data_IF_511803260022
#
_entry.id   IF_511803260022
#
_cell.length_a   1.000
_cell.length_b   1.000
_cell.length_c   1.000
_cell.angle_alpha   90.00
_cell.angle_beta   90.00
_cell.angle_gamma   90.00
#
_symmetry.space_group_name_H-M   'P 1'
#
loop_
_entity.id
_entity.type
_entity.pdbx_description
1 polymer ?
#
# COMPACT_ATOMS: atom_id res chain seq x y z
N UNK A 1 22.22 0.85 -14.20
CA UNK A 1 21.19 -0.31 -14.28
C UNK A 1 20.11 -0.47 -14.82
N UNK A 2 19.82 -1.33 -16.09
CA UNK A 2 18.30 -0.50 -17.09
C UNK A 2 17.38 -1.38 -16.03
N UNK A 3 16.57 -1.39 -14.87
CA UNK A 3 15.68 -1.51 -13.81
C UNK A 3 14.88 -2.20 -14.70
N UNK A 4 14.64 -3.71 -14.94
CA UNK A 4 13.95 -4.22 -15.68
C UNK A 4 12.33 -4.53 -15.12
N UNK A 5 11.49 -2.91 -14.98
CA UNK A 5 10.61 -3.15 -14.76
C UNK A 5 9.23 -3.81 -15.73
N UNK A 6 8.63 -4.76 -15.03
CA UNK A 6 7.66 -5.25 -16.31
C UNK A 6 6.27 -3.88 -16.72
N UNK A 7 6.73 -4.11 -18.15
CA UNK A 7 5.39 -2.88 -18.67
C UNK A 7 4.72 -2.72 -18.36
N UNK A 8 4.23 -1.75 -18.52
CA UNK A 8 2.72 -0.65 -17.56
C UNK A 8 2.94 -0.78 -15.86
N UNK A 9 4.04 -1.05 -15.57
CA UNK A 9 4.32 -0.42 -13.69
C UNK A 9 5.14 0.36 -13.99
N UNK A 10 4.91 1.40 -12.94
CA UNK A 10 6.02 2.21 -12.28
C UNK A 10 5.88 2.76 -10.57
N UNK A 11 6.94 2.98 -10.29
CA UNK A 11 7.12 2.85 -8.63
C UNK A 11 7.95 3.89 -8.01
N UNK A 12 7.64 4.73 -7.32
CA UNK A 12 8.32 5.62 -6.26
C UNK A 12 8.29 5.82 -4.85
N UNK A 13 9.69 6.33 -4.32
CA UNK A 13 9.51 6.46 -3.05
C UNK A 13 9.87 7.63 -2.76
N UNK A 14 9.22 8.48 -1.63
CA UNK A 14 9.86 9.37 -0.84
C UNK A 14 9.53 9.67 0.26
N UNK A 15 10.73 10.46 0.71
CA UNK A 15 10.55 11.27 2.22
C UNK A 15 9.34 11.97 2.42
N UNK A 16 8.54 11.53 3.90
CA UNK A 16 7.17 11.84 3.66
C UNK A 16 6.89 12.40 5.07
N UNK A 17 8.08 12.16 6.10
CA UNK A 17 8.08 12.61 7.37
C UNK A 17 7.87 12.13 8.47
N UNK A 18 7.57 10.45 8.05
CA UNK A 18 7.74 9.39 9.03
C UNK A 18 8.66 9.23 9.81
N UNK A 19 10.14 8.76 9.38
CA UNK A 19 11.14 8.61 9.66
C UNK A 19 11.70 10.50 10.56
N UNK A 20 12.38 9.70 11.19
CA UNK A 20 13.42 11.32 12.55
C UNK A 20 14.51 11.41 10.96
N UNK A 21 14.73 10.23 10.45
CA UNK A 21 16.39 10.68 9.59
C UNK A 21 15.81 10.68 8.31
N UNK A 22 16.00 12.00 7.64
CA UNK A 22 15.11 12.78 7.06
C UNK A 22 15.97 12.48 5.11
N UNK A 23 17.46 11.28 5.46
CA UNK A 23 18.23 10.77 3.96
C UNK A 23 17.15 9.53 3.69
N UNK A 24 16.11 9.53 4.61
CA UNK A 24 15.54 8.05 4.58
C UNK A 24 14.16 8.05 3.72
N UNK A 25 14.02 7.67 2.72
CA UNK A 25 12.82 7.41 2.07
C UNK A 25 11.85 6.70 3.11
N UNK A 26 10.69 6.95 3.46
CA UNK A 26 9.18 6.23 4.07
C UNK A 26 8.19 6.32 3.59
N UNK A 27 7.77 6.36 2.79
CA UNK A 27 6.52 6.17 1.51
C UNK A 27 7.25 6.25 0.29
N UNK A 28 6.37 4.80 -0.46
CA UNK A 28 6.16 4.18 -1.62
C UNK A 28 5.16 3.96 -2.02
N UNK A 29 4.89 3.88 -3.66
CA UNK A 29 3.41 3.70 -4.21
C UNK A 29 3.88 2.84 -5.26
N UNK A 30 3.77 1.62 -5.93
CA UNK A 30 3.64 1.29 -7.46
C UNK A 30 2.38 1.29 -7.72
N UNK A 31 2.41 1.42 -9.22
CA UNK A 31 1.26 1.77 -9.65
C UNK A 31 1.14 0.71 -11.22
N UNK A 32 -0.22 0.36 -11.28
CA UNK A 32 -0.29 -0.48 -12.81
C UNK A 32 -0.86 0.21 -13.58
N UNK A 33 -0.80 0.82 -14.57
CA UNK A 33 -1.44 1.40 -15.92
C UNK A 33 -3.16 0.52 -16.41
N UNK A 34 -3.36 -0.51 -16.03
CA UNK A 34 -4.65 -1.57 -15.48
C UNK A 34 -4.63 -1.98 -14.47
N UNK A 35 -6.04 -2.43 -14.04
CA UNK A 35 -6.30 -3.50 -13.21
C UNK A 35 -5.92 -4.46 -13.41
N UNK A 36 -5.20 -5.20 -12.45
CA UNK A 36 -4.64 -6.45 -11.91
C UNK A 36 -4.35 -7.52 -11.41
N UNK A 37 -4.53 -9.01 -11.38
CA UNK A 37 -5.16 -9.85 -10.98
C UNK A 37 -4.08 -9.73 -9.12
N UNK A 38 -4.34 -9.69 -8.38
CA UNK A 38 -3.23 -10.03 -7.30
C UNK A 38 -3.82 -10.59 -6.35
N UNK A 39 -2.98 -11.44 -5.81
CA UNK A 39 -3.16 -12.44 -4.46
C UNK A 39 -1.99 -12.30 -3.37
N UNK A 40 -2.59 -12.42 -1.99
CA UNK A 40 -1.94 -12.16 -0.66
C UNK A 40 -1.54 -13.41 -0.05
N UNK A 41 -0.81 -13.08 1.05
CA UNK A 41 -0.46 -14.43 1.88
C UNK A 41 -0.02 -13.42 2.92
N UNK A 42 -0.70 -13.33 3.69
CA UNK A 42 -0.19 -12.73 5.11
C UNK A 42 0.36 -13.75 6.54
N UNK A 43 0.78 -12.73 7.19
CA UNK A 43 0.81 -13.52 9.16
C UNK A 43 0.10 -14.13 9.16
N UNK A 44 0.83 -15.69 10.02
CA UNK A 44 -0.11 -16.33 10.96
C UNK A 44 -0.64 -15.62 12.26
N UNK A 45 0.54 -14.68 12.56
CA UNK A 45 0.55 -14.16 14.13
C UNK A 45 -0.83 -13.80 14.14
N UNK A 46 -1.12 -14.36 15.75
CA UNK A 46 -2.66 -13.24 16.29
C UNK A 46 -2.95 -11.97 16.26
N UNK A 47 -1.69 -11.34 16.39
CA UNK A 47 -1.88 -10.54 16.79
C UNK A 47 -0.93 -9.27 15.37
N UNK A 48 -2.10 -8.90 14.46
CA UNK A 48 -1.97 -8.10 13.13
C UNK A 48 -2.27 -7.20 13.40
N UNK A 49 -1.64 -6.23 12.03
CA UNK A 49 -1.48 -4.47 11.80
C UNK A 49 -2.89 -4.64 10.96
N UNK A 50 -3.81 -3.07 11.30
CA UNK A 50 -4.76 -3.07 10.66
C UNK A 50 -4.72 -3.00 8.72
N UNK A 51 -3.38 -2.26 8.45
CA UNK A 51 -2.97 -3.20 6.78
C UNK A 51 -3.44 -4.38 6.39
N UNK A 52 -2.63 -5.24 7.09
CA UNK A 52 -2.54 -6.65 7.06
C UNK A 52 -4.59 -7.55 7.13
N UNK A 53 -5.22 -6.52 7.72
CA UNK A 53 -6.83 -6.40 8.13
C UNK A 53 -7.32 -6.27 6.24
N UNK A 54 -6.97 -5.23 6.02
CA UNK A 54 -7.50 -4.59 4.85
C UNK A 54 -6.90 -5.43 3.91
N UNK A 55 -5.94 -5.77 3.50
CA UNK A 55 -5.25 -6.33 2.57
C UNK A 55 -5.94 -7.90 2.67
N UNK A 56 -6.38 -8.45 3.43
CA UNK A 56 -6.83 -9.55 3.50
C UNK A 56 -8.52 -9.24 2.93
N UNK A 57 -9.17 -8.62 2.87
CA UNK A 57 -10.51 -7.89 2.72
C UNK A 57 -10.17 -7.31 1.01
N UNK A 58 -9.21 -7.23 0.41
CA UNK A 58 -8.93 -7.01 -0.71
C UNK A 58 -8.65 -7.68 -1.76
N UNK A 59 -7.72 -9.06 -0.89
CA UNK A 59 -7.37 -10.07 -2.11
C UNK A 59 -8.17 -11.50 -1.59
N UNK A 60 -7.68 -12.28 -2.53
CA UNK A 60 -7.60 -12.44 -3.93
C UNK A 60 -8.63 -11.41 -4.84
N UNK A 61 -7.67 -10.42 -5.59
CA UNK A 61 -8.89 -9.73 -6.68
C UNK A 61 -8.21 -9.32 -7.84
N UNK A 62 -9.00 -9.31 -8.95
CA UNK A 62 -8.38 -8.65 -10.29
C UNK A 62 -8.62 -7.76 -10.72
N UNK A 63 -8.77 -6.76 -9.63
CA UNK A 63 -8.82 -5.67 -10.53
C UNK A 63 -7.80 -4.43 -9.44
N UNK A 64 -6.60 -4.49 -8.59
CA UNK A 64 -5.70 -4.04 -8.10
C UNK A 64 -4.67 -3.04 -9.16
N UNK A 65 -4.84 -1.89 -8.51
CA UNK A 65 -4.41 -0.64 -9.58
C UNK A 65 -2.85 -0.20 -8.79
N UNK A 66 -2.66 -1.00 -7.63
CA UNK A 66 -1.48 0.15 -6.66
C UNK A 66 -1.36 -1.10 -5.55
N UNK A 67 0.07 -0.30 -5.05
CA UNK A 67 -0.06 -0.53 -3.70
C UNK A 67 0.96 0.57 -3.23
N UNK A 68 0.46 0.66 -2.18
CA UNK A 68 0.89 1.75 -1.44
C UNK A 68 1.82 1.40 -0.06
N UNK A 69 3.05 1.47 0.19
CA UNK A 69 3.08 0.96 1.94
C UNK A 69 4.08 2.62 2.57
N UNK A 70 3.80 2.29 3.44
CA UNK A 70 4.80 3.30 4.24
C UNK A 70 5.67 2.40 5.77
N UNK A 71 6.80 3.02 5.56
CA UNK A 71 8.19 2.86 6.60
C UNK A 71 8.85 3.49 7.69
N UNK A 72 8.64 2.89 9.01
CA UNK A 72 8.75 3.88 10.22
C UNK A 72 7.51 3.99 11.22
N UNK A 73 6.41 2.95 10.78
CA UNK A 73 5.18 3.04 11.67
C UNK A 73 4.65 1.89 11.10
N UNK A 74 4.31 0.30 11.88
CA UNK A 74 3.44 -0.28 11.20
C UNK A 74 1.95 -0.07 11.42
N UNK A 75 1.06 0.43 11.84
CA UNK A 75 0.33 0.60 12.29
C UNK A 75 -0.56 -0.58 12.78
N UNK A 76 0.00 -1.24 13.60
CA UNK A 76 -0.18 -2.34 14.34
C UNK A 76 -0.86 -1.95 16.05
N UNK A 77 -1.70 -2.78 16.06
CA UNK A 77 -2.21 -2.55 17.62
C UNK A 77 -3.08 -0.97 17.82
N UNK A 78 -3.32 -0.44 16.79
CA UNK A 78 -3.91 0.71 16.62
C UNK A 78 -5.48 0.79 16.62
N UNK A 79 -6.11 -0.14 16.66
CA UNK A 79 -7.85 -0.71 16.75
C UNK A 79 -8.35 0.01 15.64
N UNK A 80 -9.20 0.49 15.74
CA UNK A 80 -10.52 1.08 14.62
C UNK A 80 -9.33 2.27 13.72
N UNK A 81 -9.06 3.16 14.75
CA UNK A 81 -8.28 4.27 14.05
C UNK A 81 -7.68 4.03 13.17
N UNK A 82 -6.32 2.66 13.44
CA UNK A 82 -5.57 2.28 12.83
C UNK A 82 -6.21 1.50 11.15
N UNK A 83 -7.55 0.98 11.38
CA UNK A 83 -8.08 0.67 10.46
C UNK A 83 -8.75 1.47 9.36
N UNK A 84 -9.22 2.82 9.88
CA UNK A 84 -9.66 4.39 9.14
C UNK A 84 -8.31 4.49 8.68
N UNK A 85 -7.30 4.46 9.74
CA UNK A 85 -5.99 5.16 8.52
C UNK A 85 -5.36 4.72 7.52
N UNK A 86 -5.80 3.07 7.57
CA UNK A 86 -5.42 2.24 6.50
C UNK A 86 -6.29 2.62 4.63
N UNK A 87 -7.53 2.51 5.15
CA UNK A 87 -8.82 2.80 4.48
C UNK A 87 -8.62 4.16 3.91
N UNK A 88 -7.90 5.18 4.48
CA UNK A 88 -7.80 6.83 4.20
C UNK A 88 -6.61 7.04 3.18
N UNK A 89 -5.87 5.80 3.50
CA UNK A 89 -3.99 6.08 2.74
C UNK A 89 -4.11 5.89 1.29
N UNK A 90 -5.44 4.37 1.53
CA UNK A 90 -5.67 3.79 0.14
C UNK A 90 -6.93 4.33 -0.71
N UNK A 91 -7.57 5.43 0.14
CA UNK A 91 -8.36 6.25 -0.69
C UNK A 91 -7.69 7.20 -1.43
N UNK A 92 -6.75 8.07 -0.57
CA UNK A 92 -5.90 8.84 -1.16
C UNK A 92 -4.83 8.80 -2.51
N UNK A 93 -4.43 7.31 -2.30
CA UNK A 93 -3.59 6.30 -3.20
C UNK A 93 -4.43 6.76 -4.80
N UNK A 94 -5.63 6.39 -4.05
CA UNK A 94 -6.82 5.96 -5.42
C UNK A 94 -6.92 7.57 -6.29
N UNK A 95 -7.23 8.13 -5.51
CA UNK A 95 -7.88 9.48 -6.03
C UNK A 95 -6.34 10.15 -6.75
N UNK A 96 -5.37 10.24 -6.12
CA UNK A 96 -3.66 10.38 -6.65
C UNK A 96 -3.65 10.13 -8.31
N UNK A 97 -4.13 8.35 -8.35
CA UNK A 97 -3.80 7.71 -9.44
C UNK A 97 -5.15 7.28 -10.44
N UNK A 98 -6.09 8.21 -10.10
CA UNK A 98 -7.62 8.08 -10.57
C UNK A 98 -8.19 6.31 -11.08
N UNK A 99 -7.60 5.89 -9.86
CA UNK A 99 -8.49 4.62 -9.53
C UNK A 99 -9.20 4.62 -8.22
N UNK A 100 -10.46 3.58 -8.05
CA UNK A 100 -11.12 3.21 -7.05
C UNK A 100 -10.32 2.81 -5.62
N UNK A 101 -10.84 3.14 -4.34
CA UNK A 101 -10.33 2.88 -2.80
C UNK A 101 -9.73 1.23 -2.85
N UNK A 102 -10.65 0.48 -3.70
CA UNK A 102 -10.87 -0.62 -3.24
C UNK A 102 -9.76 -1.47 -4.51
N UNK A 103 -9.19 -0.94 -5.66
CA UNK A 103 -8.33 -0.90 -6.32
C UNK A 103 -6.61 -1.00 -5.61
N UNK A 104 -6.62 -0.52 -4.40
CA UNK A 104 -5.02 -0.26 -3.83
C UNK A 104 -4.81 -0.85 -2.72
#
# INVERSE_FOLDING_TARGET
MSDQIPLGFQFAGVYCGIKRDTSRLDLSLIVADRPCVAAGVYTQNQVVAAPVLLDRERTPSDSIRAIVTNSGNANACTGELGLQNAREMARLTADAIGSQPEEV
#
